data_IF_791654968482
#
_entry.id   IF_791654968482
#
_cell.length_a   1.000
_cell.length_b   1.000
_cell.length_c   1.000
_cell.angle_alpha   90.00
_cell.angle_beta   90.00
_cell.angle_gamma   90.00
#
_symmetry.space_group_name_H-M   'P 1'
#
loop_
_entity.id
_entity.type
_entity.pdbx_description
1 polymer ?
#
# COMPACT_ATOMS: atom_id res chain seq x y z
N UNK A 1 -27.91 -0.97 -1.44
CA UNK A 1 -27.41 -2.45 -2.32
C UNK A 1 -27.04 -2.66 -3.23
N UNK A 2 -27.17 -1.62 -4.15
CA UNK A 2 -26.60 -1.71 -6.04
C UNK A 2 -25.43 -0.54 -5.64
N UNK A 3 -25.39 0.74 -4.54
CA UNK A 3 -24.33 1.94 -5.04
C UNK A 3 -23.22 1.20 -3.91
N UNK A 4 -23.73 0.41 -2.94
CA UNK A 4 -22.19 -0.31 -1.89
C UNK A 4 -21.55 -1.45 -2.66
N UNK A 5 -22.45 -1.94 -3.48
CA UNK A 5 -21.77 -2.85 -4.49
C UNK A 5 -20.98 -2.24 -5.19
N UNK A 6 -21.41 -1.40 -6.15
CA UNK A 6 -20.70 -1.04 -7.10
C UNK A 6 -19.37 -0.27 -6.12
N UNK A 7 -19.42 0.38 -5.09
CA UNK A 7 -18.35 1.25 -4.18
C UNK A 7 -17.39 -0.05 -3.73
N UNK A 8 -17.74 -1.27 -3.46
CA UNK A 8 -16.68 -2.69 -3.22
C UNK A 8 -16.06 -3.11 -4.18
N UNK A 9 -17.22 -3.15 -5.57
CA UNK A 9 -16.45 -3.64 -6.86
C UNK A 9 -15.05 -2.76 -7.42
N UNK A 10 -15.33 -1.01 -7.60
CA UNK A 10 -14.52 -0.16 -7.67
C UNK A 10 -13.12 -0.04 -6.80
N UNK A 11 -13.47 -0.25 -5.51
CA UNK A 11 -12.22 -0.02 -4.59
C UNK A 11 -11.24 -1.71 -4.81
N UNK A 12 -11.55 -2.34 -4.90
CA UNK A 12 -11.12 -3.94 -5.80
C UNK A 12 -10.70 -3.85 -6.67
N UNK A 13 -11.18 -2.92 -7.68
CA UNK A 13 -10.73 -2.79 -9.01
C UNK A 13 -9.34 -2.10 -9.00
N UNK A 14 -9.80 -0.70 -8.31
CA UNK A 14 -8.27 0.47 -7.98
C UNK A 14 -6.88 -0.48 -7.54
N UNK A 15 -7.60 -1.33 -6.29
CA UNK A 15 -6.35 -2.06 -5.62
C UNK A 15 -5.48 -2.93 -6.72
N UNK A 16 -6.44 -3.71 -7.43
CA UNK A 16 -5.86 -4.10 -8.27
C UNK A 16 -5.40 -4.21 -9.45
N UNK A 17 -6.26 -3.10 -10.70
CA UNK A 17 -5.51 -2.23 -11.58
C UNK A 17 -4.92 -0.93 -10.74
N UNK A 18 -4.84 -0.57 -10.18
CA UNK A 18 -3.85 0.41 -9.68
C UNK A 18 -2.31 0.37 -9.58
N UNK A 19 -2.41 -1.18 -9.21
CA UNK A 19 -0.87 -1.75 -9.44
C UNK A 19 -1.00 -2.67 -10.64
N UNK A 20 -1.37 -3.33 -11.70
CA UNK A 20 -1.16 -3.80 -12.28
C UNK A 20 -0.17 -3.80 -13.06
N UNK A 21 0.50 -3.02 -12.95
CA UNK A 21 1.48 -2.36 -13.61
C UNK A 21 2.62 -3.34 -13.57
N UNK A 22 2.97 -2.72 -12.31
CA UNK A 22 3.88 -3.06 -11.27
C UNK A 22 3.65 -4.88 -11.34
N UNK A 23 2.62 -5.41 -10.82
CA UNK A 23 2.53 -6.82 -10.61
C UNK A 23 2.80 -7.69 -12.35
N UNK A 24 2.67 -7.57 -12.83
CA UNK A 24 2.85 -7.99 -14.39
C UNK A 24 4.51 -7.78 -14.69
N UNK A 25 5.02 -6.57 -14.49
CA UNK A 25 6.56 -6.26 -14.81
C UNK A 25 7.23 -7.47 -13.67
N UNK A 26 6.84 -7.37 -12.59
CA UNK A 26 7.61 -8.41 -11.10
C UNK A 26 7.15 -9.60 -11.70
N UNK A 27 5.98 -10.50 -12.56
CA UNK A 27 5.61 -11.54 -12.53
C UNK A 27 6.80 -12.02 -13.78
N UNK A 28 6.94 -11.01 -14.73
CA UNK A 28 7.77 -10.75 -15.46
C UNK A 28 9.50 -11.41 -15.23
N UNK A 29 9.62 -10.53 -14.65
CA UNK A 29 10.75 -10.62 -13.96
C UNK A 29 11.28 -11.82 -13.03
N UNK A 30 10.25 -12.14 -12.61
CA UNK A 30 10.43 -13.77 -11.39
C UNK A 30 10.29 -14.75 -12.54
N UNK A 31 9.91 -14.89 -13.58
CA UNK A 31 10.14 -15.73 -15.07
C UNK A 31 11.55 -16.20 -15.49
N UNK A 32 11.88 -15.16 -15.16
CA UNK A 32 13.64 -14.21 -16.01
C UNK A 32 14.63 -14.66 -14.98
N UNK A 33 14.10 -15.22 -13.82
CA UNK A 33 15.19 -15.65 -12.64
C UNK A 33 15.50 -14.15 -11.98
N UNK A 34 15.14 -12.98 -12.49
CA UNK A 34 15.65 -11.65 -11.83
C UNK A 34 15.14 -11.24 -10.30
N UNK A 35 14.91 -12.24 -9.45
CA UNK A 35 15.02 -11.84 -8.12
C UNK A 35 15.26 -10.92 -7.81
N UNK A 36 16.55 -10.12 -7.81
CA UNK A 36 17.11 -9.24 -7.38
C UNK A 36 16.50 -7.75 -7.85
N UNK A 37 16.15 -7.88 -9.16
CA UNK A 37 15.21 -6.65 -9.50
C UNK A 37 14.11 -6.53 -9.11
N UNK A 38 13.11 -7.47 -8.68
CA UNK A 38 12.25 -7.53 -7.76
C UNK A 38 12.35 -6.86 -6.74
N UNK A 39 13.18 -7.67 -5.59
CA UNK A 39 13.50 -7.13 -4.04
C UNK A 39 13.79 -5.53 -4.19
N UNK A 40 14.62 -4.94 -5.13
CA UNK A 40 14.94 -3.53 -5.60
C UNK A 40 13.83 -2.80 -5.93
N UNK A 41 12.59 -3.39 -6.52
CA UNK A 41 11.44 -2.75 -7.43
C UNK A 41 10.84 -2.24 -6.40
N UNK A 42 10.24 -3.36 -5.36
CA UNK A 42 8.91 -3.46 -4.63
C UNK A 42 9.97 -2.22 -3.18
N UNK A 43 11.01 -2.25 -3.35
CA UNK A 43 11.64 -1.26 -1.94
C UNK A 43 11.03 0.02 -2.51
N UNK A 44 11.51 -0.05 -3.85
CA UNK A 44 11.77 1.32 -4.48
C UNK A 44 10.52 1.91 -5.01
N UNK A 45 9.19 0.92 -5.08
CA UNK A 45 7.69 1.40 -5.28
C UNK A 45 7.08 1.66 -3.56
N UNK A 46 7.45 1.22 -3.00
CA UNK A 46 7.49 1.84 -1.53
C UNK A 46 8.09 3.13 -1.39
N UNK A 47 9.36 3.67 -1.35
CA UNK A 47 9.95 4.51 -1.13
C UNK A 47 9.32 5.89 -1.94
N UNK A 48 9.08 5.62 -3.43
CA UNK A 48 8.84 6.48 -4.56
C UNK A 48 7.27 6.86 -4.25
N UNK A 49 6.45 6.49 -3.45
CA UNK A 49 5.26 6.19 -2.94
C UNK A 49 5.31 7.24 -2.04
N UNK A 50 5.94 6.97 -0.70
CA UNK A 50 6.56 7.71 0.75
C UNK A 50 7.27 8.83 0.17
N UNK A 51 8.44 9.30 -0.40
CA UNK A 51 9.10 10.02 -0.64
C UNK A 51 8.75 11.21 -1.76
N UNK A 52 8.62 10.25 -3.10
CA UNK A 52 8.58 11.21 -4.15
C UNK A 52 7.44 11.24 -4.89
N UNK A 53 6.37 10.92 -4.68
CA UNK A 53 5.01 11.14 -4.73
C UNK A 53 4.38 12.21 -3.68
N UNK A 54 4.59 11.45 -2.43
CA UNK A 54 4.10 12.47 -1.16
C UNK A 54 4.78 14.08 -0.64
N UNK A 55 6.21 13.84 -1.29
CA UNK A 55 7.18 15.38 -1.40
C UNK A 55 6.53 16.06 -2.54
N UNK A 56 6.04 15.05 -3.42
CA UNK A 56 5.82 16.18 -4.56
C UNK A 56 4.56 16.58 -4.30
N UNK A 57 3.58 16.40 -3.89
CA UNK A 57 1.95 16.30 -3.28
C UNK A 57 2.33 17.66 -2.68
N UNK A 58 3.04 17.32 -1.47
CA UNK A 58 3.48 18.56 -0.85
C UNK A 58 4.13 20.25 -1.36
N UNK A 59 4.98 19.54 -2.53
CA UNK A 59 5.70 20.70 -2.88
C UNK A 59 4.83 21.62 -3.91
N UNK A 60 4.13 21.03 -4.66
CA UNK A 60 2.95 21.66 -5.66
C UNK A 60 1.99 22.04 -5.11
N UNK A 61 1.32 21.27 -3.87
CA UNK A 61 0.15 21.97 -3.32
C UNK A 61 0.59 22.77 -2.62
N UNK A 62 1.69 22.85 -2.06
CA UNK A 62 2.35 24.16 -0.59
C UNK A 62 2.68 25.76 -1.74
N UNK A 63 2.49 24.91 -3.13
CA UNK A 63 2.99 26.55 -3.98
C UNK A 63 1.37 27.11 -4.12
N UNK A 64 0.15 26.54 -4.32
CA UNK A 64 -1.05 27.51 -4.37
C UNK A 64 -2.11 27.29 -2.78
N UNK A 65 -2.01 26.55 -1.99
CA UNK A 65 -2.10 26.02 -0.27
C UNK A 65 -1.55 26.81 0.75
N UNK A 66 -1.89 27.60 1.54
CA UNK A 66 -0.84 27.66 2.91
C UNK A 66 -0.99 26.40 3.66
N UNK A 67 -2.26 25.51 3.68
CA UNK A 67 -2.04 24.64 4.39
C UNK A 67 -2.93 23.52 3.36
N UNK A 68 -2.36 22.24 3.89
CA UNK A 68 -3.37 20.92 3.13
C UNK A 68 -4.08 20.27 4.08
N UNK A 69 -5.32 19.82 4.19
CA UNK A 69 -6.19 19.31 5.08
C UNK A 69 -5.86 18.12 4.31
N UNK A 70 -6.17 16.80 5.89
CA UNK A 70 -6.39 15.16 5.36
C UNK A 70 -6.91 14.88 6.61
N UNK A 71 -7.44 14.23 6.45
CA UNK A 71 -8.00 13.15 7.48
C UNK A 71 -7.15 12.45 8.43
N UNK A 72 -6.56 12.73 9.58
CA UNK A 72 -6.03 12.18 10.58
C UNK A 72 -6.37 10.73 10.83
N UNK A 73 -7.41 10.69 11.09
CA UNK A 73 -7.77 9.05 10.99
C UNK A 73 -7.39 8.22 10.00
N UNK A 74 -7.52 8.30 8.87
CA UNK A 74 -7.32 7.71 7.66
C UNK A 74 -5.72 7.58 7.81
N UNK A 75 -5.37 8.57 7.95
CA UNK A 75 -3.94 8.54 7.23
C UNK A 75 -2.93 8.02 8.32
N UNK A 76 -3.56 7.74 9.76
CA UNK A 76 -3.02 6.70 10.78
C UNK A 76 -3.32 5.50 10.31
N UNK A 77 -4.67 5.01 9.72
CA UNK A 77 -4.49 3.35 9.13
C UNK A 77 -3.88 3.46 8.40
N UNK A 78 -3.65 4.29 7.33
CA UNK A 78 -3.15 3.87 5.97
C UNK A 78 -1.10 4.03 6.56
N UNK A 79 -0.54 4.70 7.48
CA UNK A 79 0.62 4.57 8.03
C UNK A 79 0.73 3.67 8.78
N UNK A 80 -0.25 2.81 9.47
CA UNK A 80 0.28 1.39 10.36
C UNK A 80 0.14 0.66 9.77
N UNK A 81 -0.77 0.14 8.73
CA UNK A 81 -0.84 -0.76 7.88
C UNK A 81 0.35 -1.08 6.85
N UNK A 82 0.98 0.68 6.19
CA UNK A 82 2.23 0.59 5.80
C UNK A 82 3.40 0.00 7.02
N UNK A 83 3.40 -0.02 8.21
CA UNK A 83 4.75 0.01 8.86
C UNK A 83 4.33 -1.49 8.92
N UNK A 84 3.46 -2.26 9.33
CA UNK A 84 3.31 -3.91 9.56
C UNK A 84 3.43 -4.10 7.71
N UNK A 85 3.50 -3.84 7.36
CA UNK A 85 4.03 -4.43 5.71
C UNK A 85 5.24 -4.03 5.59
N UNK A 86 5.90 -2.94 6.16
CA UNK A 86 7.85 -3.09 6.23
C UNK A 86 7.87 -3.96 6.79
N UNK A 87 7.69 -4.28 8.54
CA UNK A 87 8.43 -4.71 9.32
C UNK A 87 7.76 -6.64 8.86
N UNK A 88 7.05 -6.86 8.45
CA UNK A 88 7.01 -8.09 7.56
C UNK A 88 8.19 -9.02 6.95
N UNK A 89 8.68 -8.28 6.31
CA UNK A 89 9.96 -8.33 5.14
C UNK A 89 11.37 -7.81 5.79
N UNK A 90 11.26 -6.96 7.33
CA UNK A 90 12.26 -6.95 7.88
C UNK A 90 12.58 -7.93 8.40
N UNK A 91 12.11 -8.68 9.00
CA UNK A 91 12.25 -9.92 10.15
C UNK A 91 13.54 -10.58 9.33
N UNK A 92 12.43 -10.94 8.18
CA UNK A 92 13.67 -11.77 7.59
C UNK A 92 15.02 -11.17 6.67
N UNK A 93 14.88 -10.01 6.66
CA UNK A 93 16.17 -9.31 6.02
C UNK A 93 16.95 -9.48 7.14
N UNK A 94 16.93 -9.41 8.47
CA UNK A 94 17.43 -9.13 9.65
C UNK A 94 17.85 -10.98 9.60
N UNK A 95 17.50 -11.61 9.83
CA UNK A 95 17.57 -13.15 9.89
C UNK A 95 18.35 -13.27 9.27
N UNK A 96 18.83 -12.98 7.63
CA UNK A 96 19.73 -12.97 6.64
C UNK A 96 20.97 -12.88 6.71
N UNK A 97 20.80 -12.07 7.59
CA UNK A 97 22.14 -11.35 8.03
C UNK A 97 23.35 -11.52 9.52
N UNK A 98 21.76 -12.60 10.03
CA UNK A 98 22.51 -12.68 11.92
C UNK A 98 22.95 -14.38 11.93
N UNK A 99 22.10 -14.90 11.58
CA UNK A 99 21.80 -16.41 11.73
C UNK A 99 21.67 -17.26 10.74
N UNK A 100 22.37 -18.09 10.84
CA UNK A 100 23.14 -19.50 9.53
C UNK A 100 21.67 -19.65 8.64
N UNK A 101 21.31 -19.22 7.65
CA UNK A 101 20.89 -19.33 6.23
C UNK A 101 19.96 -20.54 5.96
N UNK A 102 20.10 -21.57 6.89
CA UNK A 102 19.09 -22.74 6.56
C UNK A 102 17.86 -22.92 6.77
N UNK A 103 16.92 -21.75 7.04
CA UNK A 103 15.68 -21.24 6.72
C UNK A 103 14.98 -20.59 6.41
N UNK A 104 15.86 -19.27 5.65
CA UNK A 104 15.31 -18.01 5.36
C UNK A 104 13.85 -17.87 4.37
N UNK A 105 13.98 -19.16 3.73
CA UNK A 105 13.05 -19.28 2.92
C UNK A 105 11.52 -19.50 3.18
N UNK A 106 11.52 -20.02 4.24
CA UNK A 106 10.37 -20.39 5.25
C UNK A 106 10.02 -19.58 6.13
N UNK A 107 11.02 -18.81 6.64
CA UNK A 107 10.25 -17.61 7.19
C UNK A 107 10.03 -16.48 6.03
N UNK A 108 10.86 -16.14 5.24
CA UNK A 108 9.88 -15.25 3.70
C UNK A 108 8.68 -15.51 3.54
N UNK A 109 8.24 -17.16 3.38
CA UNK A 109 7.11 -17.52 3.31
C UNK A 109 6.01 -16.96 4.24
N UNK A 110 6.04 -17.71 5.72
CA UNK A 110 5.32 -17.60 6.65
C UNK A 110 5.18 -15.86 6.70
N UNK A 111 6.05 -14.84 6.68
CA UNK A 111 6.18 -13.30 6.40
C UNK A 111 5.05 -12.90 5.50
N UNK A 112 5.12 -13.48 4.36
CA UNK A 112 4.40 -13.32 3.04
C UNK A 112 2.34 -14.00 3.51
N UNK A 113 2.63 -15.06 4.36
CA UNK A 113 1.46 -15.40 4.28
C UNK A 113 0.59 -14.36 5.25
N UNK A 114 1.61 -14.01 6.39
CA UNK A 114 0.73 -13.59 7.64
C UNK A 114 0.81 -11.73 7.39
N UNK A 115 1.27 -11.24 6.13
CA UNK A 115 0.79 -9.67 5.67
C UNK A 115 -0.19 -10.35 4.84
N UNK A 116 -0.26 -11.28 3.19
CA UNK A 116 -1.41 -11.20 3.12
C UNK A 116 -2.94 -11.39 3.80
N UNK A 117 -2.88 -12.23 4.60
CA UNK A 117 -3.87 -12.42 5.46
C UNK A 117 -4.35 -11.03 6.12
N UNK A 118 -3.10 -10.37 6.58
CA UNK A 118 -3.62 -8.95 7.21
C UNK A 118 -4.57 -8.14 5.84
N UNK A 119 -3.41 -8.07 4.76
CA UNK A 119 -4.20 -7.48 3.97
C UNK A 119 -5.53 -7.39 3.51
N UNK A 120 -6.32 -8.95 3.35
CA UNK A 120 -7.52 -9.38 3.01
C UNK A 120 -8.04 -8.76 3.77
N UNK A 121 -7.67 -8.50 5.62
CA UNK A 121 -8.39 -7.92 6.71
C UNK A 121 -8.21 -6.78 6.50
N UNK A 122 -7.33 -6.29 5.84
CA UNK A 122 -7.67 -4.52 5.71
C UNK A 122 -8.74 -4.49 4.81
N UNK A 123 -8.64 -4.98 3.61
CA UNK A 123 -9.93 -4.74 2.71
C UNK A 123 -11.02 -5.09 3.25
N UNK A 124 -11.19 -6.00 3.56
CA UNK A 124 -13.18 -6.38 4.63
C UNK A 124 -13.16 -5.08 5.56
N UNK A 125 -11.83 -4.45 6.06
CA UNK A 125 -12.01 -3.39 6.83
C UNK A 125 -12.69 -2.33 6.25
N UNK A 126 -11.68 -1.68 4.92
CA UNK A 126 -11.95 -0.30 4.07
C UNK A 126 -13.25 -0.25 3.31
N UNK A 127 -13.30 -1.84 2.65
CA UNK A 127 -14.56 -2.24 1.58
C UNK A 127 -16.06 -2.46 2.22
N UNK A 128 -16.15 -2.66 3.73
CA UNK A 128 -17.53 -3.31 4.50
C UNK A 128 -17.99 -2.64 6.09
N UNK A 129 -16.32 -2.89 6.47
CA UNK A 129 -17.05 -2.68 8.09
C UNK A 129 -16.55 -1.59 8.53
N UNK A 130 -15.80 -0.20 8.03
CA UNK A 130 -15.45 1.06 8.37
C UNK A 130 -15.49 1.90 6.99
N UNK A 131 -16.32 1.72 5.90
CA UNK A 131 -16.80 2.29 4.48
C UNK A 131 -16.82 4.01 4.98
N UNK A 132 -17.62 3.98 6.12
CA UNK A 132 -18.09 5.84 6.11
C UNK A 132 -16.47 6.29 6.30
N UNK A 133 -15.34 5.90 7.06
CA UNK A 133 -14.42 6.56 7.76
C UNK A 133 -13.54 7.08 6.29
N UNK A 134 -13.74 6.28 5.22
CA UNK A 134 -13.02 6.33 3.87
C UNK A 134 -14.35 7.03 2.57
N UNK A 135 -15.88 6.93 3.18
CA UNK A 135 -16.40 8.01 2.38
C UNK A 135 -15.81 9.33 2.99
N UNK A 136 -15.74 9.55 3.96
CA UNK A 136 -15.75 10.86 4.33
C UNK A 136 -14.21 11.86 3.75
N UNK A 137 -13.61 10.57 3.46
CA UNK A 137 -12.30 11.12 2.27
C UNK A 137 -12.61 11.72 1.37
N UNK A 138 -13.25 11.29 0.37
CA UNK A 138 -13.48 11.33 -0.88
C UNK A 138 -14.69 12.20 -1.24
N UNK A 139 -15.75 12.83 -0.36
CA UNK A 139 -16.84 13.92 -0.30
C UNK A 139 -15.51 15.17 0.25
N UNK A 140 -14.48 15.32 0.92
CA UNK A 140 -13.94 16.36 1.64
C UNK A 140 -12.66 16.68 0.54
N UNK A 141 -12.30 15.56 -0.72
CA UNK A 141 -11.45 15.91 -1.66
C UNK A 141 -12.26 16.61 -2.55
N UNK A 142 -13.45 16.26 -2.58
CA UNK A 142 -14.37 16.64 -3.72
C UNK A 142 -15.01 18.00 -4.32
N UNK A 143 -15.30 18.56 -2.81
CA UNK A 143 -15.65 19.98 -2.43
C UNK A 143 -14.55 21.59 -2.13
N UNK A 144 -13.56 20.87 -1.64
CA UNK A 144 -12.67 21.68 -2.22
C UNK A 144 -12.08 22.29 -3.43
N UNK A 145 -12.53 21.47 -4.21
CA UNK A 145 -11.87 22.02 -6.12
C UNK A 145 -12.71 22.90 -6.39
N UNK A 146 -14.02 23.56 -6.03
CA UNK A 146 -14.88 24.93 -6.55
C UNK A 146 -14.40 26.15 -6.13
N UNK A 147 -13.34 26.72 -4.99
CA UNK A 147 -13.23 27.68 -5.09
C UNK A 147 -11.89 28.48 -5.44
#
# INVERSE_FOLDING_TARGET
LAESLTQTIGGLLNATFGNAVEMIVTISAIRRGLLDVVKHSLVGSILSNLLLVLGMSFFVGGTRFTDQRFSGAAALINITMLLVGIMSFCLPTVFYFSVATGNILIISRLSAIFVGIGYCAYLVFQLYTHVEVFEEEKEEDGEEGVD
#
